data_IF_906772115840
#
_entry.id   IF_906772115840
#
_cell.length_a   1.000
_cell.length_b   1.000
_cell.length_c   1.000
_cell.angle_alpha   90.00
_cell.angle_beta   90.00
_cell.angle_gamma   90.00
#
_symmetry.space_group_name_H-M   'P 1'
#
loop_
_entity.id
_entity.type
_entity.pdbx_description
1 polymer ?
#
# COMPACT_ATOMS: atom_id res chain seq x y z
N UNK A 1 -13.94 15.17 8.68
CA UNK A 1 -13.61 15.97 7.33
C UNK A 1 -12.01 15.95 7.03
N UNK A 2 -11.73 15.45 5.91
CA UNK A 2 -9.83 15.79 6.17
C UNK A 2 -9.43 17.17 5.46
N UNK A 3 -8.95 17.72 5.72
CA UNK A 3 -8.13 19.11 5.33
C UNK A 3 -7.92 18.84 4.23
N UNK A 4 -8.36 20.40 3.08
CA UNK A 4 -7.58 20.23 1.70
C UNK A 4 -6.16 20.05 1.80
N UNK A 5 -5.58 19.24 0.92
CA UNK A 5 -4.73 18.74 1.15
C UNK A 5 -3.70 17.83 2.07
N UNK A 6 -4.55 17.22 2.51
CA UNK A 6 -4.83 16.28 3.72
C UNK A 6 -4.43 15.15 3.21
N UNK A 7 -4.25 13.73 4.24
CA UNK A 7 -4.40 12.38 3.51
C UNK A 7 -4.48 11.72 4.34
N UNK A 8 -5.53 10.37 4.20
CA UNK A 8 -5.64 9.35 5.03
C UNK A 8 -5.00 8.34 5.00
N UNK A 9 -4.21 7.86 6.24
CA UNK A 9 -3.79 6.56 6.17
C UNK A 9 -4.35 5.38 7.12
N UNK A 10 -4.24 4.47 6.09
CA UNK A 10 -5.41 3.00 6.74
C UNK A 10 -4.63 2.29 7.33
N UNK A 11 -4.08 1.44 7.99
CA UNK A 11 -3.81 -0.04 8.19
C UNK A 11 -4.61 -1.23 7.89
N UNK A 12 -4.65 -1.84 6.28
CA UNK A 12 -5.83 -2.75 5.53
C UNK A 12 -5.12 -4.15 6.56
N UNK A 13 -4.78 -4.32 7.40
CA UNK A 13 -4.29 -5.79 7.81
C UNK A 13 -3.79 -6.52 6.43
N UNK A 14 -3.58 -8.09 6.65
CA UNK A 14 -3.37 -8.87 5.95
C UNK A 14 -3.38 -9.97 6.08
N UNK A 15 -2.45 -11.45 5.74
CA UNK A 15 -2.75 -12.13 6.33
C UNK A 15 -2.57 -12.94 7.85
N UNK A 16 -2.09 -11.83 8.89
CA UNK A 16 -1.74 -11.94 9.88
C UNK A 16 -3.01 -11.63 10.71
N UNK A 17 -4.60 -11.97 10.36
CA UNK A 17 -5.41 -11.52 11.04
C UNK A 17 -6.26 -12.89 10.75
N UNK A 18 -6.85 -13.80 11.88
CA UNK A 18 -7.49 -14.88 11.93
C UNK A 18 -9.03 -14.03 11.75
N UNK A 19 -9.65 -15.47 10.54
CA UNK A 19 -10.78 -15.33 10.08
C UNK A 19 -11.89 -15.54 11.11
N UNK A 20 -12.20 -14.08 11.37
CA UNK A 20 -13.62 -13.92 12.13
C UNK A 20 -14.40 -14.32 11.80
N UNK A 21 -14.93 -14.73 10.57
CA UNK A 21 -16.17 -15.94 10.15
C UNK A 21 -15.12 -16.66 9.23
N UNK A 22 -15.57 -18.38 9.18
CA UNK A 22 -15.13 -19.05 8.81
C UNK A 22 -15.03 -18.88 7.19
N UNK A 23 -15.53 -17.95 6.25
CA UNK A 23 -15.59 -17.64 5.27
C UNK A 23 -14.90 -16.41 4.26
N UNK A 24 -14.07 -15.83 5.54
CA UNK A 24 -13.09 -14.65 4.97
C UNK A 24 -11.82 -14.40 5.68
N UNK A 25 -10.80 -14.98 5.28
CA UNK A 25 -9.45 -14.81 5.53
C UNK A 25 -9.06 -12.84 5.39
N UNK A 26 -8.22 -12.72 6.30
CA UNK A 26 -7.42 -11.27 5.99
C UNK A 26 -7.39 -10.93 5.18
N UNK A 27 -6.64 -11.78 4.15
CA UNK A 27 -6.00 -11.00 2.93
C UNK A 27 -7.59 -10.67 1.98
N UNK A 28 -8.65 -11.28 1.90
CA UNK A 28 -9.67 -11.39 1.25
C UNK A 28 -10.38 -9.85 2.06
N UNK A 29 -10.49 -9.72 2.85
CA UNK A 29 -10.81 -8.20 4.12
C UNK A 29 -9.71 -7.25 3.33
N UNK A 30 -8.37 -7.44 3.84
CA UNK A 30 -7.65 -6.54 3.47
C UNK A 30 -7.91 -5.81 1.73
N UNK A 31 -7.64 -7.26 0.76
CA UNK A 31 -7.96 -6.85 -0.65
C UNK A 31 -9.41 -5.99 -1.17
N UNK A 32 -10.54 -6.18 -0.09
CA UNK A 32 -11.61 -5.51 -0.13
C UNK A 32 -11.56 -4.03 0.28
N UNK A 33 -10.78 -3.75 1.25
CA UNK A 33 -10.43 -2.57 1.74
C UNK A 33 -9.84 -1.97 0.97
N UNK A 34 -8.87 -1.93 -0.12
CA UNK A 34 -8.03 -1.32 -0.59
C UNK A 34 -8.74 -1.34 -2.24
N UNK A 35 -9.54 -2.29 -2.76
CA UNK A 35 -10.83 -1.43 -3.65
C UNK A 35 -11.40 -0.73 -3.24
N UNK A 36 -12.40 -0.56 -2.11
CA UNK A 36 -12.81 0.43 -1.34
C UNK A 36 -12.83 2.09 -1.41
N UNK A 37 -11.06 2.14 -1.01
CA UNK A 37 -10.74 3.04 -1.00
C UNK A 37 -10.37 3.57 -2.40
N UNK A 38 -9.84 2.94 -3.19
CA UNK A 38 -9.79 2.99 -4.86
C UNK A 38 -10.72 3.61 -5.39
N UNK A 39 -11.88 2.85 -5.18
CA UNK A 39 -13.07 3.45 -5.97
C UNK A 39 -13.57 4.78 -5.30
N UNK A 40 -13.51 5.03 -3.73
CA UNK A 40 -13.85 6.25 -3.33
C UNK A 40 -12.94 7.45 -3.44
N UNK A 41 -11.65 7.34 -3.77
CA UNK A 41 -11.08 7.82 -4.17
C UNK A 41 -10.38 8.53 -5.16
N UNK A 42 -10.40 7.61 -6.33
CA UNK A 42 -10.00 7.57 -7.67
C UNK A 42 -8.70 6.76 -7.72
N UNK A 43 -8.96 6.77 -9.15
CA UNK A 43 -7.75 5.43 -9.53
C UNK A 43 -6.41 6.31 -9.42
N UNK A 44 -4.93 5.67 -8.86
CA UNK A 44 -4.02 6.43 -8.78
C UNK A 44 -3.96 6.90 -8.17
N UNK A 45 -5.00 7.22 -6.79
CA UNK A 45 -4.70 8.20 -5.87
C UNK A 45 -4.39 7.31 -4.50
N UNK A 46 -3.69 6.40 -4.82
CA UNK A 46 -3.93 5.03 -3.48
C UNK A 46 -2.76 4.76 -3.85
N UNK A 47 -1.62 4.78 -2.86
CA UNK A 47 -0.34 4.36 -2.53
C UNK A 47 -0.12 3.41 -1.52
N UNK A 48 0.09 2.19 -1.14
CA UNK A 48 0.37 0.91 -0.51
C UNK A 48 1.67 0.67 -0.03
N UNK A 49 2.09 0.39 1.15
CA UNK A 49 3.23 -0.28 1.88
C UNK A 49 2.95 -1.60 1.99
N UNK A 50 3.79 -2.81 2.22
CA UNK A 50 3.73 -3.55 3.02
C UNK A 50 4.82 -3.74 4.36
N UNK A 51 4.37 -4.47 5.27
CA UNK A 51 5.29 -4.32 6.15
C UNK A 51 5.07 -5.64 7.25
N UNK A 52 5.34 -6.95 7.28
CA UNK A 52 5.71 -7.79 7.60
C UNK A 52 4.29 -8.44 7.76
N UNK A 53 3.55 -8.92 6.69
CA UNK A 53 2.03 -9.44 6.22
C UNK A 53 0.73 -8.32 6.64
N UNK A 54 1.33 -7.26 7.23
CA UNK A 54 0.07 -5.90 6.97
C UNK A 54 0.55 -5.12 5.79
N UNK A 55 -0.67 -4.63 5.51
CA UNK A 55 -0.39 -3.56 4.40
C UNK A 55 -1.29 -2.39 4.84
N UNK A 56 -0.59 -1.11 4.47
CA UNK A 56 -0.88 0.42 4.89
C UNK A 56 -0.79 1.17 3.85
N UNK A 57 -2.04 1.61 3.31
CA UNK A 57 -2.83 2.56 2.21
C UNK A 57 -2.85 3.86 2.37
N UNK A 58 -1.96 4.73 1.83
CA UNK A 58 -2.38 5.89 2.28
C UNK A 58 -3.41 6.69 0.65
N UNK A 59 -3.82 7.81 0.97
CA UNK A 59 -4.51 8.50 -0.11
C UNK A 59 -3.80 9.70 -0.62
N UNK A 60 -4.36 9.96 -1.91
CA UNK A 60 -3.52 11.18 -2.53
C UNK A 60 -2.66 11.35 -3.85
N UNK A 61 -2.27 11.99 -4.01
CA UNK A 61 -1.16 12.44 -5.12
C UNK A 61 -0.35 10.91 -4.97
N UNK A 62 0.55 9.85 -5.93
CA UNK A 62 1.66 9.15 -5.57
C UNK A 62 2.66 10.20 -4.98
N UNK A 63 2.93 8.98 -3.53
CA UNK A 63 4.70 9.88 -3.27
C UNK A 63 5.56 9.54 -3.57
N UNK A 64 5.24 8.90 -5.12
CA UNK A 64 6.86 8.69 -6.06
C UNK A 64 7.49 9.79 -6.71
N UNK A 65 7.12 10.86 -6.64
CA UNK A 65 7.91 12.07 -7.12
C UNK A 65 9.22 11.98 -6.15
N UNK A 66 10.10 11.76 -6.80
CA UNK A 66 11.49 12.10 -6.63
C UNK A 66 11.93 12.99 -5.95
N UNK A 67 11.46 14.17 -5.91
CA UNK A 67 10.80 15.33 -5.25
C UNK A 67 10.71 14.83 -3.76
N UNK A 68 9.59 14.76 -3.70
CA UNK A 68 8.65 14.52 -2.76
C UNK A 68 9.06 13.25 -1.87
N UNK A 69 9.46 12.46 -2.18
CA UNK A 69 10.66 11.32 -1.84
C UNK A 69 11.83 11.66 -0.95
N UNK A 70 12.17 12.95 -1.54
CA UNK A 70 13.59 12.83 -0.93
C UNK A 70 13.32 14.44 0.11
N UNK A 71 12.96 15.03 0.04
CA UNK A 71 11.93 15.96 0.96
C UNK A 71 11.49 15.13 2.53
N UNK A 72 10.89 13.86 2.02
CA UNK A 72 10.57 13.19 3.40
C UNK A 72 11.84 12.82 3.79
N UNK A 73 12.97 12.03 3.50
CA UNK A 73 14.08 11.65 3.53
C UNK A 73 14.59 12.62 4.36
N UNK A 74 14.64 14.06 3.91
CA UNK A 74 15.35 14.94 4.95
C UNK A 74 14.68 15.49 6.23
N UNK A 75 13.67 14.85 6.28
CA UNK A 75 12.77 15.34 7.80
C UNK A 75 12.70 13.66 8.31
N UNK A 76 12.75 13.00 7.58
CA UNK A 76 13.03 11.63 8.26
C UNK A 76 14.10 11.60 9.70
N UNK A 77 14.06 10.70 10.67
CA UNK A 77 14.89 9.99 11.49
C UNK A 77 15.90 8.69 10.55
N UNK A 78 17.11 8.70 10.44
CA UNK A 78 18.10 7.64 9.83
C UNK A 78 17.25 6.39 9.52
N UNK A 79 16.79 6.29 10.48
CA UNK A 79 16.26 4.69 10.51
C UNK A 79 15.08 4.25 9.76
N UNK A 80 14.21 5.50 9.64
CA UNK A 80 12.84 5.83 9.14
C UNK A 80 12.70 5.75 7.43
N UNK A 81 14.01 6.72 6.88
CA UNK A 81 14.24 6.42 5.44
C UNK A 81 13.91 5.93 4.21
N UNK A 82 14.26 4.48 4.70
CA UNK A 82 14.01 3.48 3.93
C UNK A 82 12.95 2.98 3.88
N UNK A 83 11.72 3.73 4.35
CA UNK A 83 10.13 2.92 4.43
C UNK A 83 9.81 4.24 3.25
N UNK A 84 10.86 5.06 3.30
CA UNK A 84 10.12 5.55 2.04
C UNK A 84 10.19 5.29 0.35
N UNK A 85 10.88 4.35 0.20
CA UNK A 85 10.81 3.77 -0.92
C UNK A 85 10.39 2.78 -1.48
N UNK A 86 9.25 2.23 -0.31
CA UNK A 86 8.69 1.07 0.11
C UNK A 86 7.06 1.31 -0.29
N UNK A 87 6.72 2.69 -0.44
CA UNK A 87 5.71 3.44 -0.92
C UNK A 87 5.60 2.72 -2.55
N UNK A 88 4.41 1.94 -2.97
CA UNK A 88 4.79 1.58 -4.20
C UNK A 88 2.86 2.13 -4.27
N UNK A 89 2.15 2.68 -6.53
CA UNK A 89 1.04 2.66 -6.45
C UNK A 89 0.21 1.24 -6.12
N UNK A 90 -1.02 1.77 -5.43
CA UNK A 90 -2.28 0.86 -5.60
C UNK A 90 -2.57 0.63 -7.08
N UNK A 91 -2.18 -0.46 -8.16
CA UNK A 91 -2.49 -0.88 -9.78
C UNK A 91 -3.97 -1.21 -9.61
N UNK A 92 -4.72 -2.11 -8.54
CA UNK A 92 -5.76 -2.65 -8.36
C UNK A 92 -6.18 -4.29 -9.15
N UNK A 93 -4.48 -4.91 -9.09
CA UNK A 93 -4.52 -6.03 -9.33
C UNK A 93 -3.82 -6.93 -8.12
N UNK A 94 -4.50 -7.31 -7.35
CA UNK A 94 -4.32 -8.53 -6.55
C UNK A 94 -4.16 -10.12 -7.37
N UNK A 95 -3.22 -10.51 -7.30
CA UNK A 95 -3.45 -11.96 -7.70
C UNK A 95 -2.24 -12.48 -8.64
N UNK A 96 -0.97 -12.84 -7.72
CA UNK A 96 0.13 -12.78 -8.87
C UNK A 96 0.98 -12.70 -8.17
N UNK A 97 1.81 -13.26 -6.68
CA UNK A 97 2.34 -13.85 -6.21
C UNK A 97 3.77 -14.43 -6.28
N UNK A 98 4.87 -13.88 -6.78
CA UNK A 98 6.40 -14.74 -6.17
C UNK A 98 6.38 -15.50 -7.76
N UNK A 99 5.83 -15.80 -8.59
CA UNK A 99 5.52 -16.88 -9.90
C UNK A 99 6.39 -16.37 -10.77
N UNK A 100 6.94 -14.90 -11.39
CA UNK A 100 8.08 -14.17 -12.21
C UNK A 100 9.45 -14.49 -11.86
N UNK A 101 10.18 -14.72 -10.84
CA UNK A 101 11.51 -14.94 -10.97
C UNK A 101 11.84 -16.80 -11.60
N UNK A 102 12.61 -17.28 -12.48
CA UNK A 102 13.16 -17.66 -13.34
C UNK A 102 12.38 -18.41 -14.55
N UNK A 103 13.11 -18.60 -15.36
CA UNK A 103 13.42 -19.13 -17.03
C UNK A 103 13.05 -17.69 -18.26
N UNK A 104 13.75 -17.19 -18.87
CA UNK A 104 14.75 -17.60 -20.22
C UNK A 104 15.87 -17.27 -20.09
N UNK A 105 17.04 -17.56 -19.98
CA UNK A 105 17.91 -17.60 -20.70
C UNK A 105 17.99 -18.43 -22.14
N UNK A 106 18.37 -17.84 -23.59
CA UNK A 106 18.81 -18.06 -24.50
C UNK A 106 19.00 -17.07 -25.58
#
# INVERSE_FOLDING_TARGET
MVARGGRVMVNCGGGCVEADEEARDGEAVKDATLRAIAAAFGEGMVSVMDVDESCVAMTGPPVMAPEEAAVWKTRLPPELRHFVDMWRPYNGKSGGGLAGRFFSGS
#
